data_IF_006547626219
#
_entry.id   IF_006547626219
#
_cell.length_a   1.000
_cell.length_b   1.000
_cell.length_c   1.000
_cell.angle_alpha   90.00
_cell.angle_beta   90.00
_cell.angle_gamma   90.00
#
_symmetry.space_group_name_H-M   'P 1'
#
loop_
_entity.id
_entity.type
_entity.pdbx_description
1 polymer ?
#
# COMPACT_ATOMS: atom_id res chain seq x y z
N UNK A 1 14.22 26.30 9.01
CA UNK A 1 13.91 25.77 9.96
C UNK A 1 14.53 25.12 11.17
N UNK A 2 15.99 24.35 11.11
CA UNK A 2 16.88 23.50 11.33
C UNK A 2 18.22 24.25 12.10
N UNK A 3 18.12 25.54 11.59
CA UNK A 3 19.37 26.30 11.61
C UNK A 3 20.74 25.57 11.55
N UNK A 4 20.67 24.17 10.46
CA UNK A 4 22.00 23.73 10.30
C UNK A 4 21.97 23.66 8.82
N UNK A 5 23.30 24.23 8.21
CA UNK A 5 23.69 23.91 6.62
C UNK A 5 24.26 23.12 5.93
N UNK A 6 24.73 22.65 6.99
CA UNK A 6 25.90 21.11 6.60
C UNK A 6 25.16 20.16 6.82
N UNK A 7 23.44 19.43 7.04
CA UNK A 7 23.04 18.24 7.11
C UNK A 7 22.49 18.17 5.74
N UNK A 8 23.41 16.40 5.37
CA UNK A 8 22.47 15.69 4.41
C UNK A 8 21.38 15.01 4.97
N UNK A 9 19.91 15.47 4.60
CA UNK A 9 19.13 15.26 4.62
C UNK A 9 18.42 13.91 3.95
N UNK A 10 19.34 13.43 3.19
CA UNK A 10 19.10 11.86 2.74
C UNK A 10 19.38 11.00 3.59
N UNK A 11 20.40 11.57 4.71
CA UNK A 11 21.30 10.78 5.43
C UNK A 11 19.88 10.22 6.82
N UNK A 12 19.59 8.93 7.27
CA UNK A 12 19.03 8.33 7.96
C UNK A 12 19.44 8.76 9.27
N UNK A 13 20.76 8.93 9.72
CA UNK A 13 22.12 8.63 10.82
C UNK A 13 21.69 10.12 10.66
N UNK A 14 22.00 11.40 10.26
CA UNK A 14 22.23 12.68 10.06
C UNK A 14 20.79 13.30 11.05
N UNK A 15 19.81 12.54 10.34
CA UNK A 15 18.17 12.89 10.63
C UNK A 15 17.27 12.31 11.81
N UNK A 16 18.36 11.09 12.18
CA UNK A 16 17.57 10.68 13.46
C UNK A 16 18.66 11.72 14.65
N UNK A 17 19.93 12.18 14.35
CA UNK A 17 20.40 12.83 15.51
C UNK A 17 19.97 13.93 15.49
N UNK A 18 19.28 15.18 14.48
CA UNK A 18 18.64 16.22 14.29
C UNK A 18 17.64 16.16 15.16
N UNK A 19 16.50 14.87 14.56
CA UNK A 19 15.26 14.62 15.06
C UNK A 19 14.82 14.58 16.42
N UNK A 20 15.71 13.60 16.75
CA UNK A 20 15.83 13.01 18.24
C UNK A 20 16.66 13.46 19.52
N UNK A 21 18.21 13.99 18.68
CA UNK A 21 18.87 14.20 19.95
C UNK A 21 18.80 15.72 19.81
N UNK A 22 18.73 16.65 18.97
CA UNK A 22 19.05 17.67 18.84
C UNK A 22 17.94 18.57 18.89
N UNK A 23 16.45 18.13 18.45
CA UNK A 23 15.61 18.25 18.75
C UNK A 23 14.13 18.13 19.56
N UNK A 24 15.10 16.86 20.38
CA UNK A 24 14.37 16.49 21.46
C UNK A 24 12.65 15.79 20.78
N UNK A 25 12.81 15.37 19.95
CA UNK A 25 11.27 14.65 19.06
C UNK A 25 11.61 13.66 19.62
N UNK A 26 9.97 12.61 19.90
CA UNK A 26 9.58 11.44 20.51
C UNK A 26 9.77 10.10 19.72
N UNK A 27 10.60 9.36 19.97
CA UNK A 27 11.47 8.31 19.35
C UNK A 27 10.10 6.95 19.20
N UNK A 28 9.95 7.09 18.07
CA UNK A 28 8.38 6.04 17.95
C UNK A 28 8.29 4.75 17.36
N UNK A 29 9.57 4.62 16.92
CA UNK A 29 10.19 3.15 16.54
C UNK A 29 11.73 2.80 16.24
N UNK A 30 11.96 2.16 16.31
CA UNK A 30 13.28 1.60 16.40
C UNK A 30 13.40 0.68 14.71
N UNK A 31 14.43 0.79 14.26
CA UNK A 31 15.28 -0.38 13.20
C UNK A 31 15.41 -1.35 13.48
N UNK A 32 15.58 -2.80 12.51
CA UNK A 32 16.13 -3.54 12.81
C UNK A 32 17.44 -3.80 13.37
N UNK A 33 18.15 -2.38 13.31
CA UNK A 33 19.71 -2.36 14.04
C UNK A 33 19.11 -1.69 15.48
N UNK A 34 18.26 -1.18 16.30
CA UNK A 34 17.49 -0.38 17.12
C UNK A 34 18.41 0.82 17.28
N UNK A 35 18.43 1.31 16.12
CA UNK A 35 19.03 2.99 15.69
C UNK A 35 17.24 3.45 16.13
N UNK A 36 17.21 4.75 16.62
CA UNK A 36 15.90 5.47 15.86
C UNK A 36 15.55 5.33 14.16
N UNK A 37 13.92 5.20 14.05
CA UNK A 37 13.73 4.82 12.86
C UNK A 37 13.42 6.56 12.23
N UNK A 38 14.22 6.60 11.32
CA UNK A 38 12.99 7.93 10.18
C UNK A 38 12.59 7.50 9.15
N UNK A 39 11.43 6.54 9.39
CA UNK A 39 10.81 6.11 8.07
C UNK A 39 9.78 6.87 8.10
N UNK A 40 9.93 7.39 6.41
CA UNK A 40 8.54 8.40 5.71
C UNK A 40 7.38 7.80 5.71
N UNK A 41 6.90 6.65 6.03
CA UNK A 41 5.57 5.92 5.39
C UNK A 41 5.19 6.20 7.18
N UNK A 42 5.57 5.30 7.88
CA UNK A 42 5.15 5.22 9.32
C UNK A 42 5.65 5.39 10.74
N UNK A 43 6.82 6.35 10.62
CA UNK A 43 7.74 7.19 11.93
C UNK A 43 7.17 8.65 11.42
N UNK A 44 7.70 9.46 10.48
CA UNK A 44 7.55 10.79 10.21
C UNK A 44 6.08 10.95 10.08
N UNK A 45 4.87 10.70 9.26
CA UNK A 45 3.92 11.37 9.49
C UNK A 45 3.31 11.35 10.98
N UNK A 46 3.45 10.59 11.68
CA UNK A 46 3.16 10.56 13.25
C UNK A 46 4.12 11.70 14.14
N UNK A 47 4.69 12.09 13.32
CA UNK A 47 5.40 13.88 14.12
C UNK A 47 5.17 14.78 14.13
N UNK A 48 4.44 14.76 12.60
CA UNK A 48 3.61 15.96 11.51
C UNK A 48 3.41 17.51 12.58
N UNK A 49 2.65 17.28 13.94
CA UNK A 49 2.05 18.23 14.68
C UNK A 49 3.32 18.42 15.55
N UNK A 50 4.29 17.95 15.61
CA UNK A 50 5.66 18.30 16.76
C UNK A 50 6.28 19.03 16.26
N UNK A 51 6.52 18.97 14.89
CA UNK A 51 7.25 19.92 14.66
C UNK A 51 7.18 20.45 12.70
N UNK A 52 7.33 21.94 12.59
CA UNK A 52 6.85 21.97 11.25
C UNK A 52 7.95 21.58 10.14
N UNK A 53 9.15 21.15 10.51
CA UNK A 53 10.10 20.46 9.78
C UNK A 53 10.04 19.39 8.85
N UNK A 54 9.14 18.72 10.09
CA UNK A 54 8.45 16.99 9.57
C UNK A 54 7.61 16.83 8.51
N UNK A 55 7.25 18.25 7.94
CA UNK A 55 6.02 18.72 6.93
C UNK A 55 7.05 18.90 6.17
N UNK A 56 8.06 19.35 5.77
CA UNK A 56 8.79 19.64 4.85
C UNK A 56 9.88 19.06 4.37
N UNK A 57 10.20 17.96 5.43
CA UNK A 57 11.37 16.63 5.03
C UNK A 57 10.47 15.72 4.42
N UNK A 58 9.05 15.74 4.86
CA UNK A 58 8.04 14.62 3.70
C UNK A 58 7.85 15.07 2.44
N UNK A 59 7.54 16.55 2.47
CA UNK A 59 7.31 17.00 1.26
C UNK A 59 8.75 17.04 0.39
N UNK A 60 10.21 17.06 0.80
CA UNK A 60 11.44 17.42 0.29
C UNK A 60 11.43 15.75 -0.35
N UNK A 61 11.18 14.21 0.53
CA UNK A 61 11.74 13.17 0.21
C UNK A 61 10.63 12.89 -1.22
N UNK A 62 9.35 13.39 -0.97
CA UNK A 62 8.20 12.91 -2.03
C UNK A 62 8.60 13.46 -3.68
N UNK A 63 9.24 15.15 -3.48
CA UNK A 63 9.99 15.83 -4.64
C UNK A 63 10.76 14.81 -5.12
N UNK A 64 11.76 14.82 -4.42
CA UNK A 64 13.20 14.39 -4.65
C UNK A 64 12.91 12.87 -4.98
N UNK A 65 12.14 11.89 -4.57
CA UNK A 65 11.08 10.58 -5.39
C UNK A 65 10.34 10.87 -7.07
N UNK A 66 9.97 11.75 -6.90
CA UNK A 66 9.39 12.20 -8.21
C UNK A 66 10.19 12.25 -9.38
N UNK A 67 11.72 13.14 -8.50
CA UNK A 67 12.74 13.90 -9.76
C UNK A 67 13.55 12.46 -9.78
N UNK A 68 13.65 11.39 -9.40
CA UNK A 68 14.57 10.42 -9.46
C UNK A 68 13.66 9.84 -10.72
N UNK A 69 12.59 9.61 -11.45
CA UNK A 69 11.90 9.17 -12.61
C UNK A 69 12.30 9.50 -13.55
N UNK A 70 12.33 10.85 -14.08
CA UNK A 70 12.46 11.53 -15.73
C UNK A 70 14.07 11.73 -15.46
N UNK A 71 15.45 11.53 -14.30
CA UNK A 71 16.49 11.52 -14.38
C UNK A 71 16.67 10.26 -14.79
N UNK A 72 16.26 8.93 -13.99
CA UNK A 72 16.60 7.98 -14.51
C UNK A 72 16.35 7.19 -15.70
N UNK A 73 14.52 7.90 -16.03
CA UNK A 73 14.31 7.71 -17.61
C UNK A 73 15.30 7.97 -19.09
N UNK A 74 15.71 9.58 -18.21
CA UNK A 74 16.95 10.33 -19.96
C UNK A 74 18.13 9.49 -19.58
N UNK A 75 18.41 8.36 -18.48
CA UNK A 75 20.01 8.03 -18.64
C UNK A 75 20.03 6.94 -19.40
N UNK A 76 18.46 6.03 -19.23
CA UNK A 76 18.48 5.10 -19.90
C UNK A 76 17.52 4.99 -21.06
N UNK A 77 17.07 6.21 -21.65
CA UNK A 77 16.43 6.43 -23.00
C UNK A 77 17.02 6.26 -24.41
N UNK A 78 16.54 5.62 -24.84
CA UNK A 78 16.95 5.03 -26.42
C UNK A 78 16.55 6.10 -27.41
N UNK A 79 16.49 7.01 -28.29
CA UNK A 79 15.95 7.45 -29.55
C UNK A 79 14.34 8.19 -28.70
N UNK A 80 14.82 8.37 -27.49
CA UNK A 80 13.20 9.33 -26.91
C UNK A 80 12.51 7.77 -26.14
N UNK A 81 13.18 6.95 -26.11
CA UNK A 81 11.72 5.90 -25.56
C UNK A 81 12.80 5.19 -24.84
N UNK A 82 11.80 4.47 -23.80
CA UNK A 82 12.24 3.83 -22.26
C UNK A 82 11.94 2.05 -23.17
N UNK A 83 13.19 1.32 -22.44
CA UNK A 83 12.89 -0.13 -23.04
C UNK A 83 12.98 -0.77 -21.98
N UNK A 84 12.09 -1.12 -21.38
CA UNK A 84 11.80 -1.90 -19.96
C UNK A 84 11.98 -3.79 -20.31
N UNK A 85 13.12 -3.82 -19.58
CA UNK A 85 13.11 -5.14 -19.11
C UNK A 85 11.71 -5.94 -18.41
N UNK A 86 11.12 -6.79 -19.24
CA UNK A 86 9.34 -8.00 -18.21
C UNK A 86 9.94 -9.25 -18.35
N UNK A 87 10.21 -9.45 -16.80
CA UNK A 87 10.74 -10.61 -16.29
C UNK A 87 9.51 -11.99 -15.78
N UNK A 88 8.92 -12.91 -16.82
CA UNK A 88 7.79 -13.70 -16.75
C UNK A 88 8.21 -14.62 -15.34
N UNK A 89 9.85 -14.74 -14.68
CA UNK A 89 9.94 -15.53 -13.95
C UNK A 89 10.48 -14.79 -12.56
N UNK A 90 10.28 -13.33 -12.21
CA UNK A 90 11.43 -13.25 -11.41
C UNK A 90 10.56 -12.98 -10.05
N UNK A 91 9.90 -13.50 -10.39
CA UNK A 91 9.04 -13.69 -8.68
C UNK A 91 8.07 -14.82 -8.01
N UNK A 92 8.67 -15.38 -6.95
CA UNK A 92 7.99 -16.60 -6.31
C UNK A 92 6.74 -16.64 -6.78
N UNK A 93 5.93 -15.41 -6.80
CA UNK A 93 4.45 -15.49 -6.73
C UNK A 93 4.00 -15.79 -8.29
N UNK A 94 4.68 -15.83 -9.37
CA UNK A 94 4.61 -15.77 -10.80
C UNK A 94 3.81 -14.75 -11.11
N UNK A 95 3.74 -13.47 -10.70
CA UNK A 95 4.13 -12.19 -11.14
C UNK A 95 5.01 -11.50 -11.61
N UNK A 96 4.28 -11.15 -13.03
CA UNK A 96 5.71 -10.71 -14.08
C UNK A 96 5.98 -9.40 -12.75
N UNK A 97 7.91 -9.17 -13.08
CA UNK A 97 8.17 -8.29 -12.95
C UNK A 97 9.21 -7.12 -13.80
N UNK A 98 9.51 -6.20 -12.97
CA UNK A 98 10.16 -4.81 -14.34
C UNK A 98 11.24 -4.48 -13.85
N UNK A 99 12.39 -4.30 -14.99
CA UNK A 99 13.44 -3.78 -14.29
C UNK A 99 13.94 -2.51 -15.72
N UNK A 100 15.33 -2.13 -15.51
CA UNK A 100 15.79 -1.55 -16.28
C UNK A 100 15.14 -0.74 -17.32
N UNK A 101 14.63 0.32 -16.87
CA UNK A 101 13.87 0.67 -15.88
C UNK A 101 12.40 -0.10 -14.97
N UNK A 102 12.62 -0.26 -14.05
CA UNK A 102 11.11 -0.53 -13.29
C UNK A 102 9.71 0.23 -13.86
N UNK A 103 8.98 -0.05 -14.64
CA UNK A 103 7.99 0.90 -14.60
C UNK A 103 6.71 0.54 -14.13
N UNK A 104 6.71 -0.58 -13.45
CA UNK A 104 5.96 -1.06 -12.54
C UNK A 104 5.34 -0.33 -11.03
N UNK A 105 6.68 0.74 -10.33
CA UNK A 105 6.44 1.43 -9.82
C UNK A 105 6.62 3.26 -10.19
N UNK A 106 5.94 3.35 -11.30
CA UNK A 106 5.71 4.49 -11.92
C UNK A 106 4.54 5.20 -10.57
N UNK A 107 5.09 6.57 -10.29
CA UNK A 107 4.41 6.89 -9.13
C UNK A 107 2.91 7.35 -10.10
N UNK A 108 1.34 7.54 -8.86
CA UNK A 108 0.18 8.22 -9.66
C UNK A 108 0.35 9.43 -9.78
N UNK A 109 1.61 10.26 -10.06
CA UNK A 109 1.43 11.44 -9.98
C UNK A 109 1.46 11.99 -11.50
N UNK A 110 0.60 12.94 -11.62
CA UNK A 110 0.56 13.24 -13.16
C UNK A 110 1.17 13.84 -13.93
N UNK A 111 2.33 14.47 -13.75
CA UNK A 111 3.26 15.28 -13.94
C UNK A 111 4.44 13.67 -14.09
N UNK A 112 4.54 12.89 -13.57
CA UNK A 112 5.44 11.91 -13.96
C UNK A 112 4.84 11.07 -14.71
N UNK A 113 3.57 10.61 -15.07
CA UNK A 113 3.22 9.98 -15.87
C UNK A 113 2.87 10.38 -17.36
N UNK A 114 2.55 11.75 -17.03
CA UNK A 114 2.71 12.58 -18.61
C UNK A 114 3.74 12.61 -19.42
N UNK A 115 5.19 12.40 -18.54
CA UNK A 115 6.27 12.11 -19.22
C UNK A 115 6.49 11.00 -20.27
N UNK A 116 5.70 9.58 -20.21
CA UNK A 116 5.23 8.85 -20.77
C UNK A 116 3.96 8.46 -22.00
N UNK A 117 4.03 8.86 -23.39
CA UNK A 117 3.67 9.18 -24.01
C UNK A 117 3.67 8.39 -25.37
N UNK A 118 2.43 7.75 -26.10
CA UNK A 118 2.54 7.27 -27.11
C UNK A 118 3.49 8.00 -27.93
N UNK A 119 3.81 7.50 -29.52
CA UNK A 119 4.24 7.71 -30.45
C UNK A 119 3.18 8.98 -31.61
N UNK A 120 3.62 9.95 -32.28
CA UNK A 120 2.39 10.73 -33.25
C UNK A 120 1.83 9.21 -33.71
N UNK A 121 0.64 9.60 -34.08
CA UNK A 121 -0.70 8.51 -34.33
C UNK A 121 -0.87 7.35 -33.87
N UNK A 122 -0.69 7.25 -32.50
CA UNK A 122 -0.92 5.65 -32.03
C UNK A 122 -1.33 6.51 -30.43
N UNK A 123 -2.28 5.57 -29.46
CA UNK A 123 -2.36 5.93 -28.37
C UNK A 123 -2.58 4.93 -26.77
N UNK A 124 -2.07 5.67 -25.94
CA UNK A 124 -2.12 4.49 -24.66
C UNK A 124 -3.19 3.91 -24.74
N UNK A 125 -3.35 2.94 -24.53
CA UNK A 125 -4.95 2.21 -23.75
C UNK A 125 -4.20 1.50 -22.56
N UNK A 126 -5.05 1.75 -21.18
CA UNK A 126 -4.54 1.13 -20.07
C UNK A 126 -6.32 0.89 -19.75
N UNK A 127 -5.96 -0.83 -19.97
CA UNK A 127 -6.82 -1.92 -19.00
C UNK A 127 -6.60 -2.67 -18.25
N UNK A 128 -7.11 -2.68 -16.80
CA UNK A 128 -7.24 -3.19 -15.64
C UNK A 128 -8.36 -4.05 -15.26
N UNK A 129 -8.46 -5.13 -15.15
CA UNK A 129 -9.05 -6.06 -14.50
C UNK A 129 -9.73 -5.33 -12.72
N UNK A 130 -11.49 -5.20 -12.26
CA UNK A 130 -11.54 -4.98 -11.73
C UNK A 130 -11.91 -6.17 -10.92
N UNK A 131 -11.09 -5.55 -9.43
CA UNK A 131 -11.06 -6.55 -8.44
C UNK A 131 -10.37 -7.78 -8.75
N UNK A 132 -10.06 -8.39 -9.77
CA UNK A 132 -9.75 -9.31 -10.34
C UNK A 132 -9.02 -10.77 -8.75
N UNK A 133 -8.26 -10.24 -7.79
CA UNK A 133 -8.04 -11.31 -6.84
C UNK A 133 -9.33 -11.79 -5.90
N UNK A 134 -10.24 -11.11 -5.44
CA UNK A 134 -11.50 -10.78 -5.08
C UNK A 134 -12.40 -11.67 -5.92
N UNK A 135 -12.29 -11.74 -6.93
CA UNK A 135 -13.33 -12.94 -8.01
C UNK A 135 -12.60 -13.98 -8.02
N UNK A 136 -11.19 -13.92 -7.90
CA UNK A 136 -10.73 -15.65 -8.12
C UNK A 136 -11.19 -16.12 -6.85
N UNK A 137 -10.78 -15.28 -5.68
CA UNK A 137 -10.86 -15.72 -4.11
C UNK A 137 -12.49 -16.35 -4.46
N UNK A 138 -13.53 -15.64 -4.44
CA UNK A 138 -14.85 -16.04 -4.51
C UNK A 138 -14.89 -17.40 -5.32
N UNK A 139 -14.69 -17.79 -6.25
CA UNK A 139 -14.95 -18.80 -7.11
C UNK A 139 -14.14 -20.24 -6.48
N UNK A 140 -12.52 -19.90 -6.11
CA UNK A 140 -11.63 -20.62 -5.55
C UNK A 140 -12.58 -21.30 -4.04
N UNK A 141 -12.59 -20.24 -3.17
CA UNK A 141 -13.26 -20.36 -2.00
C UNK A 141 -14.83 -21.16 -2.23
N UNK A 142 -15.79 -20.46 -3.43
CA UNK A 142 -16.86 -20.96 -3.37
C UNK A 142 -17.78 -20.27 -2.62
N UNK A 143 -17.47 -18.94 -1.57
CA UNK A 143 -17.81 -18.26 -0.77
C UNK A 143 -19.12 -17.58 -1.22
N UNK A 144 -20.53 -18.03 -0.64
CA UNK A 144 -21.84 -17.29 -1.61
C UNK A 144 -21.80 -15.74 -1.28
N UNK A 145 -21.27 -15.47 -0.19
CA UNK A 145 -21.36 -13.77 0.18
C UNK A 145 -20.44 -13.18 -0.94
N UNK A 146 -19.37 -13.41 -1.04
CA UNK A 146 -18.73 -12.95 -2.29
C UNK A 146 -19.13 -13.21 -3.55
N UNK A 147 -19.79 -14.44 -3.82
CA UNK A 147 -20.20 -14.59 -5.47
C UNK A 147 -20.72 -13.97 -5.82
N UNK A 148 -22.22 -13.64 -4.89
CA UNK A 148 -23.29 -12.56 -5.09
C UNK A 148 -22.92 -11.36 -5.10
N UNK A 149 -21.97 -10.47 -4.07
CA UNK A 149 -21.40 -9.72 -4.52
C UNK A 149 -21.24 -9.18 -5.80
N UNK A 150 -20.33 -10.60 -6.71
CA UNK A 150 -20.05 -10.37 -7.81
C UNK A 150 -21.16 -10.28 -8.93
N UNK A 151 -22.14 -11.55 -8.61
CA UNK A 151 -22.88 -11.64 -9.73
C UNK A 151 -24.49 -10.42 -9.57
N UNK A 152 -24.56 -10.03 -8.53
CA UNK A 152 -25.50 -8.56 -8.33
C UNK A 152 -25.09 -7.36 -8.79
N UNK A 153 -23.19 -6.98 -9.21
CA UNK A 153 -23.04 -6.04 -8.62
C UNK A 153 -22.38 -4.77 -7.61
N UNK A 154 -22.42 -5.70 -6.12
CA UNK A 154 -22.59 -4.86 -5.04
C UNK A 154 -20.99 -4.92 -4.90
N UNK A 155 -20.59 -3.33 -4.20
CA UNK A 155 -19.46 -3.39 -4.30
C UNK A 155 -18.99 -4.30 -3.41
N UNK A 156 -18.13 -5.00 -2.99
CA UNK A 156 -17.14 -5.82 -2.00
C UNK A 156 -16.89 -5.02 -1.07
N UNK A 157 -16.24 -4.24 -1.39
CA UNK A 157 -15.93 -3.03 -0.06
C UNK A 157 -16.73 -2.67 0.61
N UNK A 158 -17.70 -2.38 0.14
CA UNK A 158 -19.05 -1.61 0.64
C UNK A 158 -19.74 -2.55 1.24
N UNK A 159 -19.54 -3.99 0.78
CA UNK A 159 -20.35 -4.56 1.79
C UNK A 159 -19.97 -5.37 3.01
N UNK A 160 -18.77 -5.35 2.69
CA UNK A 160 -17.48 -5.69 3.82
C UNK A 160 -17.50 -4.64 5.16
N UNK A 161 -17.61 -3.23 4.54
CA UNK A 161 -17.77 -2.15 5.30
C UNK A 161 -18.83 -2.14 5.92
N UNK A 162 -20.15 -2.69 5.42
CA UNK A 162 -20.91 -2.66 6.22
C UNK A 162 -21.31 -3.69 7.36
N UNK A 163 -20.68 -5.08 7.10
CA UNK A 163 -20.70 -6.18 7.49
C UNK A 163 -20.09 -6.10 8.97
N UNK A 164 -18.62 -5.56 8.58
CA UNK A 164 -17.86 -5.68 9.90
C UNK A 164 -18.45 -4.26 10.60
N UNK A 165 -18.86 -3.28 9.88
CA UNK A 165 -19.19 -2.04 11.11
C UNK A 165 -20.10 -2.39 11.67
N UNK A 166 -21.55 -2.86 11.24
CA UNK A 166 -22.70 -3.19 10.98
C UNK A 166 -23.42 -1.65 10.95
N UNK A 167 -22.89 -1.28 9.64
CA UNK A 167 -24.19 -0.34 9.31
C UNK A 167 -24.60 -0.75 8.17
N UNK A 168 -26.20 -0.12 8.03
CA UNK A 168 -26.77 -0.36 6.27
C UNK A 168 -25.77 0.12 5.28
N UNK A 169 -25.95 -1.11 4.02
CA UNK A 169 -24.99 -1.35 2.55
C UNK A 169 -25.25 1.03 2.08
N UNK A 170 -26.22 0.76 2.10
CA UNK A 170 -26.23 2.38 1.45
C UNK A 170 -25.96 3.71 2.37
N UNK A 171 -25.67 3.45 3.76
CA UNK A 171 -24.88 4.65 4.73
C UNK A 171 -23.71 4.41 4.05
N UNK A 172 -22.81 3.88 4.65
CA UNK A 172 -21.44 3.36 4.40
C UNK A 172 -20.85 4.67 3.28
N UNK A 173 -19.81 5.12 3.84
CA UNK A 173 -19.07 6.14 3.97
C UNK A 173 -18.04 5.89 2.97
N UNK A 174 -17.36 6.78 2.60
CA UNK A 174 -16.21 6.60 1.65
C UNK A 174 -14.79 6.23 2.72
N UNK A 175 -14.77 6.44 3.50
CA UNK A 175 -13.85 6.44 4.49
C UNK A 175 -14.09 4.78 5.04
N UNK A 176 -15.23 4.30 5.36
CA UNK A 176 -15.58 3.42 6.01
C UNK A 176 -15.27 2.06 5.16
N UNK A 177 -16.03 3.00 3.29
CA UNK A 177 -15.19 1.82 2.45
C UNK A 177 -13.51 1.80 2.05
N UNK A 178 -12.82 2.60 2.59
CA UNK A 178 -11.45 2.85 2.86
C UNK A 178 -11.20 1.64 3.37
N UNK A 179 -11.43 1.75 4.57
CA UNK A 179 -10.96 1.17 5.38
C UNK A 179 -11.03 -0.21 5.42
N UNK A 180 -12.77 -0.74 4.94
CA UNK A 180 -12.94 -2.44 4.50
C UNK A 180 -11.99 -2.71 3.29
N UNK A 181 -11.46 -2.13 2.44
CA UNK A 181 -10.30 -2.33 1.79
C UNK A 181 -9.16 -3.20 1.97
N UNK A 182 -8.55 -1.89 3.07
CA UNK A 182 -7.77 -2.45 4.04
C UNK A 182 -7.97 -4.02 4.78
N UNK A 183 -9.31 -4.10 4.83
CA UNK A 183 -10.22 -5.50 5.84
C UNK A 183 -9.85 -6.57 4.85
N UNK A 184 -10.19 -6.16 3.42
CA UNK A 184 -10.79 -7.27 2.53
C UNK A 184 -8.96 -7.93 2.06
N UNK A 185 -8.11 -6.89 1.94
CA UNK A 185 -7.16 -7.30 1.24
C UNK A 185 -6.07 -8.14 2.53
N UNK A 186 -5.96 -7.43 3.42
CA UNK A 186 -5.45 -8.33 4.76
C UNK A 186 -5.89 -9.49 5.05
N UNK A 187 -7.18 -9.97 5.38
CA UNK A 187 -7.52 -10.98 6.00
C UNK A 187 -8.09 -11.87 4.55
N UNK A 188 -8.48 -11.63 3.09
CA UNK A 188 -8.38 -12.35 2.39
C UNK A 188 -6.71 -12.86 1.98
N UNK A 189 -5.83 -12.54 2.12
CA UNK A 189 -4.37 -13.26 2.10
C UNK A 189 -4.23 -13.91 3.52
N UNK A 190 -5.14 -14.35 4.36
CA UNK A 190 -4.63 -14.77 5.71
C UNK A 190 -3.99 -14.57 6.83
N UNK A 191 -3.90 -12.96 6.56
CA UNK A 191 -3.27 -12.07 7.72
C UNK A 191 -3.71 -12.61 9.49
N UNK A 192 -3.09 -12.43 10.40
CA UNK A 192 -3.52 -12.16 11.46
C UNK A 192 -3.86 -11.03 12.10
N UNK A 193 -4.67 -10.82 12.95
CA UNK A 193 -5.18 -9.56 13.89
C UNK A 193 -3.75 -8.90 13.89
N UNK A 194 -2.52 -9.26 14.32
CA UNK A 194 -1.21 -8.46 14.60
C UNK A 194 -1.27 -7.91 13.02
N UNK A 195 -0.82 -8.82 12.36
CA UNK A 195 -0.10 -8.31 11.02
C UNK A 195 -1.46 -7.23 10.06
N UNK A 196 -2.32 -7.53 10.32
CA UNK A 196 -3.29 -6.66 10.01
C UNK A 196 -3.44 -5.24 10.56
N UNK A 197 -3.02 -5.34 11.78
CA UNK A 197 -2.89 -3.90 12.07
C UNK A 197 -1.68 -3.05 11.87
N UNK A 198 -0.53 -3.61 11.59
CA UNK A 198 0.86 -2.75 10.88
C UNK A 198 0.05 -2.42 8.98
N UNK A 199 -0.51 -3.49 9.02
CA UNK A 199 -0.30 -3.38 7.62
C UNK A 199 -1.55 -2.07 7.01
N UNK A 200 -2.66 -2.09 7.96
CA UNK A 200 -3.51 -1.12 7.85
C UNK A 200 -3.47 -0.08 8.01
N UNK A 201 -2.23 0.33 9.46
CA UNK A 201 -1.67 1.67 9.43
C UNK A 201 -0.88 2.08 8.49
N UNK A 202 -0.31 1.31 7.84
CA UNK A 202 1.01 1.40 6.97
C UNK A 202 1.00 1.72 5.69
N UNK A 203 -0.66 0.76 5.36
CA UNK A 203 -0.73 0.74 3.56
C UNK A 203 -2.24 2.17 3.35
N UNK A 204 -2.99 2.33 4.98
CA UNK A 204 -4.32 2.74 4.45
C UNK A 204 -4.03 3.90 5.38
N UNK A 205 -2.92 4.13 6.64
CA UNK A 205 -3.12 5.48 7.84
C UNK A 205 -4.14 5.25 8.73
N UNK A 206 -4.38 3.57 8.62
CA UNK A 206 -5.91 2.98 9.50
C UNK A 206 -5.37 2.67 10.92
N UNK A 207 -5.58 3.25 12.09
CA UNK A 207 -5.17 2.70 13.56
C UNK A 207 -6.11 1.47 13.85
N UNK A 208 -5.89 0.78 13.94
CA UNK A 208 -6.72 -0.54 15.49
C UNK A 208 -5.74 -0.90 16.24
N UNK A 209 -6.83 -1.12 17.68
CA UNK A 209 -5.81 -1.55 18.79
C UNK A 209 -6.43 -2.98 18.17
N UNK A 210 -5.60 -3.67 19.40
CA UNK A 210 -5.34 -5.25 19.11
C UNK A 210 -6.95 -5.59 19.76
N UNK A 211 -7.90 -5.51 20.62
CA UNK A 211 -9.05 -5.82 20.39
C UNK A 211 -10.23 -5.57 19.03
N UNK A 212 -9.81 -4.76 18.48
CA UNK A 212 -10.74 -3.83 17.41
C UNK A 212 -10.09 -4.79 16.19
N UNK A 213 -9.05 -5.25 16.15
CA UNK A 213 -8.39 -6.09 14.99
C UNK A 213 -9.02 -7.10 14.78
N UNK A 214 -8.96 -7.78 16.28
CA UNK A 214 -9.56 -9.30 16.76
C UNK A 214 -10.95 -9.32 16.40
N UNK A 215 -11.58 -8.26 16.54
CA UNK A 215 -13.02 -8.32 16.12
C UNK A 215 -13.53 -7.89 14.77
N UNK A 216 -12.82 -7.04 14.23
CA UNK A 216 -12.85 -6.71 12.98
C UNK A 216 -12.33 -7.96 11.65
N UNK A 217 -11.57 -9.20 12.44
CA UNK A 217 -11.33 -10.14 11.78
C UNK A 217 -12.08 -11.52 11.81
N UNK A 218 -12.95 -11.62 13.08
CA UNK A 218 -13.58 -12.44 13.60
C UNK A 218 -14.88 -11.89 12.25
N UNK A 219 -15.60 -11.04 12.84
CA UNK A 219 -16.89 -10.25 11.39
C UNK A 219 -16.29 -10.65 10.02
N UNK A 220 -15.30 -10.14 9.85
CA UNK A 220 -14.84 -10.70 8.59
C UNK A 220 -14.82 -12.08 7.89
N UNK A 221 -14.46 -12.92 8.44
CA UNK A 221 -14.74 -14.47 8.24
C UNK A 221 -16.38 -14.73 9.11
N UNK A 222 -16.82 -14.02 9.62
CA UNK A 222 -17.95 -14.55 9.82
C UNK A 222 -19.19 -14.22 8.79
N UNK A 223 -18.61 -12.89 7.84
CA UNK A 223 -19.29 -12.59 6.82
C UNK A 223 -18.67 -13.51 5.49
N UNK A 224 -17.57 -13.61 5.80
CA UNK A 224 -17.07 -14.64 4.46
C UNK A 224 -17.01 -16.03 4.96
N UNK A 225 -17.66 -16.72 5.46
CA UNK A 225 -17.05 -18.06 6.43
C UNK A 225 -16.79 -19.23 5.50
N UNK A 226 -16.75 -19.38 3.98
CA UNK A 226 -15.51 -20.51 3.36
C UNK A 226 -14.68 -19.77 2.99
N UNK A 227 -14.08 -18.61 3.35
CA UNK A 227 -12.75 -18.12 3.30
C UNK A 227 -11.79 -19.08 4.14
N UNK A 228 -12.21 -19.30 5.76
CA UNK A 228 -11.25 -19.95 6.46
C UNK A 228 -11.15 -21.31 6.17
N UNK A 229 -12.15 -22.26 5.86
CA UNK A 229 -12.09 -23.82 5.26
C UNK A 229 -10.61 -23.57 4.00
N UNK A 230 -10.95 -22.59 2.68
CA UNK A 230 -10.19 -22.90 1.70
C UNK A 230 -8.93 -22.40 1.92
N UNK A 231 -8.57 -21.62 2.92
CA UNK A 231 -7.41 -20.97 3.23
C UNK A 231 -6.68 -21.98 4.22
N UNK A 232 -7.52 -23.00 4.82
CA UNK A 232 -6.89 -24.66 5.04
C UNK A 232 -6.44 -25.65 3.95
N UNK A 233 -7.36 -25.56 3.45
CA UNK A 233 -7.57 -26.33 1.94
C UNK A 233 -6.16 -26.26 1.20
N UNK A 234 -5.99 -24.74 1.25
CA UNK A 234 -4.43 -24.08 0.74
C UNK A 234 -3.43 -24.17 1.23
N UNK A 235 -3.08 -24.07 2.25
CA UNK A 235 -1.50 -24.61 3.31
C UNK A 235 -1.73 -26.21 3.41
N UNK A 236 -3.01 -26.94 3.56
CA UNK A 236 -2.79 -28.42 3.06
C UNK A 236 -1.68 -28.21 1.86
N UNK A 237 -1.85 -28.03 0.72
CA UNK A 237 -1.62 -28.48 -0.81
C UNK A 237 -0.34 -28.02 -0.64
N UNK A 238 0.12 -26.57 0.14
CA UNK A 238 1.67 -26.61 -0.33
C UNK A 238 2.88 -27.34 0.89
N UNK A 239 1.98 -27.86 1.94
CA UNK A 239 2.92 -28.95 2.33
C UNK A 239 3.55 -30.11 2.21
#
# INVERSE_FOLDING_TARGET
LSGHNDINWNSSQQLAKLLYDEMGLPILELTKSGKPSTNGESVLPRLRDQHPIISELLSYREQKKLLEFPTKWKEVSIDNRIHPSFLLHGTVTGRISCKDPNLQQVPRNKLVRSLISAPPGWTLCEADYSQAELRIAAIMSGDPTLKMCFQTGIDVHQKTASNVMGVPLEEVTKDQRKKAKAVNFGFLYGMSAKKFREYARDKYGVDYTEEEAIETRQRFFESYFALPTWHDRMRRLVK
#
